data_IF_544101019694
#
_entry.id   IF_544101019694
#
_cell.length_a   1.000
_cell.length_b   1.000
_cell.length_c   1.000
_cell.angle_alpha   90.00
_cell.angle_beta   90.00
_cell.angle_gamma   90.00
#
_symmetry.space_group_name_H-M   'P 1'
#
loop_
_entity.id
_entity.type
_entity.pdbx_description
1 polymer ?
#
# COMPACT_ATOMS: atom_id res chain seq x y z
N UNK A 1 54.61 -5.15 10.16
CA UNK A 1 54.65 -5.14 8.77
C UNK A 1 54.20 -4.15 8.65
N UNK A 2 54.65 -2.80 8.34
CA UNK A 2 53.99 -1.54 8.00
C UNK A 2 52.98 -1.39 6.55
N UNK A 3 51.85 -1.35 6.57
CA UNK A 3 50.84 -1.00 6.18
C UNK A 3 51.48 0.27 5.03
N UNK A 4 52.16 0.25 3.44
CA UNK A 4 52.65 1.45 3.04
C UNK A 4 51.14 2.57 3.09
N UNK A 5 51.63 3.64 3.65
CA UNK A 5 50.46 5.16 3.17
C UNK A 5 50.61 4.81 2.23
N UNK A 6 49.33 4.67 1.20
CA UNK A 6 49.10 4.67 0.13
C UNK A 6 48.20 6.39 0.09
N UNK A 7 48.26 7.03 -1.10
CA UNK A 7 48.04 7.93 -1.12
C UNK A 7 46.53 8.41 -0.56
N UNK A 8 45.99 9.03 -0.21
CA UNK A 8 44.60 8.89 0.36
C UNK A 8 43.80 9.44 -1.12
N UNK A 9 42.95 8.86 -1.46
CA UNK A 9 42.43 9.51 -2.57
C UNK A 9 41.60 10.95 -2.37
N UNK A 10 41.70 11.74 -3.45
CA UNK A 10 40.36 13.20 -3.03
C UNK A 10 39.46 12.93 -2.60
N UNK A 11 38.52 11.54 -2.62
CA UNK A 11 37.09 11.26 -1.82
C UNK A 11 37.85 11.46 -0.33
N UNK A 12 38.90 10.70 -0.50
CA UNK A 12 39.14 10.13 0.96
C UNK A 12 39.36 11.57 1.74
N UNK A 13 40.02 12.20 1.24
CA UNK A 13 40.53 13.46 1.53
C UNK A 13 39.68 14.80 1.76
N UNK A 14 37.88 14.64 1.70
CA UNK A 14 37.09 15.51 1.48
C UNK A 14 36.56 14.68 2.68
N UNK A 15 36.49 13.73 2.50
CA UNK A 15 35.23 12.76 3.65
C UNK A 15 36.32 13.05 5.38
N UNK A 16 37.43 12.91 4.93
CA UNK A 16 38.00 13.06 6.51
C UNK A 16 38.00 14.65 7.09
N UNK A 17 38.37 15.67 6.16
CA UNK A 17 37.58 17.12 6.51
C UNK A 17 36.23 17.22 6.96
N UNK A 18 35.07 16.96 6.47
CA UNK A 18 33.81 16.90 6.63
C UNK A 18 33.94 15.77 8.05
N UNK A 19 34.23 14.42 8.15
CA UNK A 19 34.12 14.31 9.68
C UNK A 19 35.02 15.04 10.47
N UNK A 20 36.39 15.35 10.90
CA UNK A 20 37.07 15.71 11.61
C UNK A 20 35.96 17.07 11.81
N UNK A 21 35.74 18.18 10.84
CA UNK A 21 35.21 18.86 10.97
C UNK A 21 33.73 18.88 12.15
N UNK A 22 32.58 17.72 12.09
CA UNK A 22 31.77 17.86 12.48
C UNK A 22 32.09 17.15 13.82
N UNK A 23 32.91 16.50 14.38
CA UNK A 23 33.61 16.02 15.49
C UNK A 23 33.52 17.02 15.86
N UNK A 24 34.81 18.13 15.58
CA UNK A 24 34.93 19.35 16.35
C UNK A 24 34.16 20.09 16.62
N UNK A 25 32.82 20.63 15.69
CA UNK A 25 31.72 21.11 16.43
C UNK A 25 31.17 20.43 17.09
N UNK A 26 30.39 19.06 17.39
CA UNK A 26 29.88 18.67 18.54
C UNK A 26 30.90 18.60 19.73
N UNK A 27 32.28 18.61 19.80
CA UNK A 27 33.05 18.52 20.53
C UNK A 27 32.51 20.22 21.78
N UNK A 28 32.50 21.44 21.14
CA UNK A 28 32.33 22.29 20.90
C UNK A 28 31.12 22.49 21.60
N UNK A 29 29.72 22.27 21.10
CA UNK A 29 28.71 22.75 21.28
C UNK A 29 27.92 21.64 22.55
N UNK A 30 28.65 20.45 22.84
CA UNK A 30 28.36 19.73 23.88
C UNK A 30 29.26 19.91 24.78
N UNK A 31 29.89 20.59 24.98
CA UNK A 31 31.08 21.27 25.96
C UNK A 31 32.08 19.94 26.33
N UNK A 32 31.84 19.01 25.52
CA UNK A 32 32.78 17.61 25.68
C UNK A 32 34.46 17.35 25.56
N UNK A 33 35.02 17.32 26.55
CA UNK A 33 36.45 17.08 26.08
C UNK A 33 37.04 15.99 25.52
N UNK A 34 37.65 15.64 24.52
CA UNK A 34 38.62 14.54 23.82
C UNK A 34 38.54 13.27 24.85
N UNK A 35 38.97 13.65 25.77
CA UNK A 35 39.18 12.21 26.78
C UNK A 35 38.00 11.83 27.06
N UNK A 36 37.30 12.81 27.73
CA UNK A 36 35.64 11.84 27.50
C UNK A 36 34.96 11.05 26.42
N UNK A 37 35.10 12.02 25.05
CA UNK A 37 34.85 11.42 24.26
C UNK A 37 35.62 9.51 23.95
N UNK A 38 36.86 9.28 24.55
CA UNK A 38 37.25 8.59 24.31
C UNK A 38 37.14 7.52 25.50
N UNK A 39 37.09 8.19 26.58
CA UNK A 39 36.53 7.10 27.78
C UNK A 39 34.90 6.80 27.28
N UNK A 40 34.05 7.21 27.12
CA UNK A 40 32.63 7.16 26.35
C UNK A 40 32.66 5.80 25.06
N UNK A 41 33.50 6.05 24.37
CA UNK A 41 33.61 5.34 23.06
C UNK A 41 34.34 3.85 23.07
N UNK A 42 35.09 4.15 23.96
CA UNK A 42 36.02 2.67 24.31
C UNK A 42 37.59 2.98 23.28
N UNK A 43 37.44 4.32 22.49
CA UNK A 43 38.55 4.49 20.98
C UNK A 43 39.84 5.21 21.59
N UNK A 44 40.92 4.20 21.62
CA UNK A 44 42.02 5.25 21.93
C UNK A 44 41.92 6.38 21.74
N UNK A 45 42.89 7.82 22.52
CA UNK A 45 43.07 8.86 22.19
C UNK A 45 44.10 9.04 21.36
N UNK A 46 45.01 8.57 20.88
CA UNK A 46 45.81 8.87 20.09
C UNK A 46 44.91 8.77 18.69
N UNK A 47 43.88 7.44 18.35
CA UNK A 47 43.00 7.19 17.17
C UNK A 47 42.38 8.30 17.53
N UNK A 48 41.31 8.80 18.13
CA UNK A 48 40.42 9.78 18.00
C UNK A 48 41.00 11.41 17.13
N UNK A 49 42.22 11.65 18.08
CA UNK A 49 43.49 12.67 17.70
C UNK A 49 43.29 12.93 16.16
N UNK A 50 43.92 11.38 15.84
CA UNK A 50 43.55 10.77 14.11
C UNK A 50 42.50 11.97 13.39
N UNK A 51 41.66 11.17 13.37
CA UNK A 51 40.00 11.31 13.14
C UNK A 51 39.88 12.79 13.25
N UNK A 52 39.83 13.79 14.46
CA UNK A 52 39.68 14.78 14.81
C UNK A 52 40.73 15.92 14.01
N UNK A 53 41.75 15.28 14.13
CA UNK A 53 42.59 16.33 13.06
C UNK A 53 42.77 15.95 11.22
N UNK A 54 41.61 15.11 11.02
CA UNK A 54 41.69 14.73 9.47
C UNK A 54 43.03 13.73 8.95
N UNK A 55 43.50 13.07 9.94
CA UNK A 55 44.72 12.51 9.17
C UNK A 55 44.45 11.04 9.19
N UNK A 56 43.33 10.43 9.58
CA UNK A 56 42.57 8.97 8.82
C UNK A 56 40.89 9.17 9.46
N UNK A 57 40.85 8.48 8.60
CA UNK A 57 39.35 8.04 8.13
C UNK A 57 38.98 7.02 9.48
N UNK A 58 37.71 6.91 10.30
CA UNK A 58 37.11 6.39 11.04
C UNK A 58 36.80 5.04 10.59
N UNK A 59 36.62 3.48 10.81
CA UNK A 59 35.91 2.46 10.75
C UNK A 59 34.99 2.75 11.19
N UNK A 60 33.71 1.81 10.49
CA UNK A 60 32.66 1.84 10.39
C UNK A 60 32.54 1.43 12.46
N UNK A 61 32.99 0.50 12.50
CA UNK A 61 32.70 0.22 14.05
C UNK A 61 33.29 1.32 15.00
N UNK A 62 33.86 2.40 14.94
CA UNK A 62 34.48 3.58 15.17
C UNK A 62 33.25 4.14 15.27
N UNK A 63 33.05 4.61 13.63
CA UNK A 63 31.89 5.60 13.22
C UNK A 63 30.82 5.28 14.33
N UNK A 64 30.43 4.06 14.54
CA UNK A 64 29.07 3.73 15.58
C UNK A 64 29.10 4.06 16.66
N UNK A 65 30.24 3.46 17.62
CA UNK A 65 30.54 4.36 18.92
C UNK A 65 30.74 5.78 18.70
N UNK A 66 31.09 6.72 18.11
CA UNK A 66 31.30 7.76 18.16
C UNK A 66 29.75 8.40 17.75
N UNK A 67 28.95 7.78 16.98
CA UNK A 67 27.71 8.04 16.63
C UNK A 67 26.57 8.33 18.10
N UNK A 68 26.83 6.72 18.62
CA UNK A 68 25.94 5.94 19.67
C UNK A 68 26.39 7.26 21.09
N UNK A 69 27.41 7.54 21.17
CA UNK A 69 28.15 8.48 22.41
C UNK A 69 27.87 9.84 22.13
N UNK A 70 27.03 9.84 21.02
CA UNK A 70 26.46 11.78 20.80
C UNK A 70 24.75 11.69 20.14
N UNK A 71 24.70 10.30 20.38
CA UNK A 71 23.23 10.13 20.15
C UNK A 71 22.26 10.64 19.14
N UNK A 72 23.42 10.06 18.00
CA UNK A 72 22.76 10.44 16.97
C UNK A 72 22.83 9.48 15.58
N UNK A 73 22.65 9.51 14.52
CA UNK A 73 22.53 8.19 12.97
C UNK A 73 24.07 8.37 12.94
N UNK A 74 25.16 7.75 12.77
CA UNK A 74 26.35 7.43 11.71
C UNK A 74 26.42 8.61 10.32
N UNK A 75 25.07 8.76 9.62
CA UNK A 75 25.09 9.64 8.75
C UNK A 75 25.35 10.64 8.79
N UNK A 76 24.99 11.45 10.13
CA UNK A 76 25.05 12.75 10.59
C UNK A 76 26.42 12.84 10.50
N UNK A 77 27.78 12.10 10.39
CA UNK A 77 28.76 11.92 10.78
C UNK A 77 29.42 11.62 10.27
N UNK A 78 28.97 10.97 9.10
CA UNK A 78 29.69 10.40 7.44
C UNK A 78 28.81 10.57 6.42
N UNK A 79 28.06 11.48 5.36
CA UNK A 79 27.04 11.03 4.79
C UNK A 79 27.68 9.66 3.67
N UNK A 80 28.88 9.52 4.08
CA UNK A 80 28.61 8.30 2.55
C UNK A 80 28.10 6.89 3.07
N UNK A 81 27.49 6.84 4.72
CA UNK A 81 26.55 5.66 4.77
C UNK A 81 25.53 5.64 4.82
N UNK A 82 24.82 7.13 3.53
CA UNK A 82 23.66 6.86 3.59
C UNK A 82 22.90 5.69 2.69
N UNK A 83 23.96 4.79 2.41
CA UNK A 83 23.38 3.53 1.55
C UNK A 83 23.20 2.11 2.47
N UNK A 84 23.53 2.04 3.72
CA UNK A 84 23.40 0.73 4.40
C UNK A 84 22.45 0.51 4.92
N UNK A 85 21.46 1.69 5.82
CA UNK A 85 20.13 1.03 6.88
C UNK A 85 19.75 1.95 7.34
N UNK A 86 19.03 2.71 5.70
CA UNK A 86 17.60 3.70 5.92
C UNK A 86 17.67 4.16 4.58
N UNK A 87 16.32 4.18 4.05
CA UNK A 87 15.34 4.07 2.65
C UNK A 87 16.04 6.26 1.65
N UNK A 88 17.24 6.18 2.01
CA UNK A 88 17.62 7.76 1.27
C UNK A 88 17.54 7.71 -0.08
N UNK A 89 17.49 6.28 -0.64
CA UNK A 89 17.76 6.45 -2.40
C UNK A 89 16.46 6.52 -3.13
N UNK A 90 15.42 5.84 -2.00
CA UNK A 90 13.97 6.23 -2.33
C UNK A 90 12.94 7.38 -2.25
N UNK A 91 13.85 8.42 -1.33
CA UNK A 91 13.43 9.42 -1.39
C UNK A 91 13.85 10.85 -1.91
N UNK A 92 15.15 10.08 -2.46
CA UNK A 92 15.51 10.77 -3.62
C UNK A 92 14.96 11.08 -4.83
N UNK A 93 15.30 9.75 -5.34
CA UNK A 93 14.53 9.83 -6.35
C UNK A 93 13.21 9.85 -6.47
N UNK A 94 12.62 9.67 -5.98
CA UNK A 94 11.10 10.25 -5.68
C UNK A 94 10.41 11.57 -5.83
N UNK A 95 11.67 12.33 -5.06
CA UNK A 95 11.74 13.45 -5.02
C UNK A 95 12.01 14.59 -6.66
N UNK A 96 13.27 14.12 -6.80
CA UNK A 96 13.31 14.85 -8.28
C UNK A 96 12.22 14.49 -9.53
N UNK A 97 11.90 12.81 -9.04
CA UNK A 97 10.59 12.63 -10.07
C UNK A 97 9.49 13.37 -9.89
N UNK A 98 8.92 13.77 -8.76
CA UNK A 98 8.05 14.38 -7.91
C UNK A 98 7.63 15.61 -8.74
N UNK A 99 8.83 16.21 -8.53
CA UNK A 99 9.24 17.39 -8.75
C UNK A 99 8.97 18.00 -10.09
N UNK A 100 9.65 17.03 -11.32
CA UNK A 100 9.45 16.93 -12.43
C UNK A 100 8.20 17.14 -13.54
N UNK A 101 7.43 16.39 -12.04
CA UNK A 101 5.37 16.46 -12.97
C UNK A 101 5.17 17.82 -12.87
N UNK A 102 4.22 18.18 -13.82
CA UNK A 102 3.57 19.71 -14.20
C UNK A 102 2.26 19.49 -12.48
N UNK A 103 1.59 20.50 -12.43
CA UNK A 103 0.90 20.40 -11.48
C UNK A 103 -0.57 19.41 -11.04
N UNK A 104 -1.21 19.10 -12.35
CA UNK A 104 -2.17 18.14 -12.35
C UNK A 104 -1.84 16.81 -12.37
N UNK A 105 -0.43 16.78 -12.67
CA UNK A 105 0.09 15.06 -12.19
C UNK A 105 0.43 15.01 -10.89
N UNK A 106 1.11 16.04 -10.20
CA UNK A 106 1.87 16.29 -8.90
C UNK A 106 0.44 15.78 -8.09
N UNK A 107 -0.73 16.70 -8.04
CA UNK A 107 -2.06 16.37 -7.49
C UNK A 107 -2.89 15.16 -7.80
N UNK A 108 -2.34 14.29 -9.36
CA UNK A 108 -3.27 12.87 -8.97
C UNK A 108 -2.21 12.18 -8.07
N UNK A 109 -0.40 12.09 -8.35
CA UNK A 109 0.30 11.51 -7.23
C UNK A 109 -0.05 11.90 -5.72
N UNK A 110 -0.36 12.92 -5.25
CA UNK A 110 -0.57 13.35 -4.24
C UNK A 110 -2.38 12.74 -3.18
N UNK A 111 -3.31 12.86 -4.16
CA UNK A 111 -4.13 11.87 -3.94
C UNK A 111 -4.43 10.91 -4.28
N UNK A 112 -3.25 10.39 -4.74
CA UNK A 112 -3.63 8.59 -4.98
C UNK A 112 -2.57 8.59 -3.51
N UNK A 113 -0.79 8.93 -3.02
CA UNK A 113 -0.54 8.78 -2.18
C UNK A 113 -1.35 9.00 -0.61
N UNK A 114 -2.37 10.10 -0.50
CA UNK A 114 -3.31 10.17 0.45
C UNK A 114 -4.82 9.23 0.54
N UNK A 115 -5.23 8.58 -0.57
CA UNK A 115 -5.72 7.72 -0.48
C UNK A 115 -5.39 6.12 -0.25
N UNK A 116 -4.04 5.89 -0.44
CA UNK A 116 -3.40 4.66 0.05
C UNK A 116 -2.98 5.00 1.65
N UNK A 117 -2.28 5.74 2.17
CA UNK A 117 -2.24 5.85 3.91
C UNK A 117 -3.60 5.61 4.06
N UNK A 118 -5.11 6.39 3.87
CA UNK A 118 -6.15 6.25 4.15
C UNK A 118 -6.68 4.61 4.51
N UNK A 119 -6.33 3.94 3.27
CA UNK A 119 -6.44 2.78 2.73
C UNK A 119 -5.47 1.78 4.00
N UNK A 120 -4.50 1.68 3.88
CA UNK A 120 -3.67 1.68 4.75
C UNK A 120 -3.93 1.55 6.26
N UNK A 121 -4.40 2.38 6.75
CA UNK A 121 -4.80 2.97 8.33
C UNK A 121 -6.20 2.07 8.54
N UNK A 122 -7.17 2.10 7.45
CA UNK A 122 -8.81 1.69 7.40
C UNK A 122 -8.38 0.21 7.57
N UNK A 123 -7.41 -0.23 6.99
CA UNK A 123 -6.79 -1.82 6.91
C UNK A 123 -6.23 -2.61 8.62
N UNK A 124 -5.65 -1.46 8.73
CA UNK A 124 -5.10 -1.90 10.02
C UNK A 124 -6.38 -1.99 11.58
N UNK A 125 -7.13 -0.66 11.12
CA UNK A 125 -8.50 -0.71 12.02
C UNK A 125 -9.07 -1.71 11.67
N UNK A 126 -9.06 -2.72 10.76
CA UNK A 126 -10.94 -3.80 10.59
C UNK A 126 -9.98 -4.93 10.60
N UNK A 127 -8.43 -5.32 10.60
CA UNK A 127 -8.27 -6.65 10.23
C UNK A 127 -8.46 -7.36 11.22
N UNK A 128 -8.64 -7.08 12.47
CA UNK A 128 -8.98 -8.20 13.75
C UNK A 128 -10.92 -8.75 13.84
N UNK A 129 -11.22 -7.45 12.94
CA UNK A 129 -12.84 -8.10 13.02
C UNK A 129 -13.66 -8.13 11.83
N UNK A 130 -13.07 -7.99 10.89
CA UNK A 130 -13.48 -7.71 9.31
C UNK A 130 -12.59 -8.22 8.17
N UNK A 131 -13.21 -8.92 7.08
CA UNK A 131 -12.40 -9.69 6.00
C UNK A 131 -12.70 -8.50 4.78
N UNK A 132 -11.28 -8.35 4.04
CA UNK A 132 -11.39 -7.46 2.85
C UNK A 132 -12.19 -8.03 1.66
N UNK A 133 -12.85 -7.48 0.74
CA UNK A 133 -13.29 -8.03 -0.19
C UNK A 133 -12.92 -7.10 -0.95
N UNK A 134 -12.40 -7.55 -2.51
CA UNK A 134 -11.79 -7.01 -3.96
C UNK A 134 -13.37 -6.95 -4.46
N UNK A 135 -14.10 -5.71 -5.46
CA UNK A 135 -15.13 -5.75 -5.52
C UNK A 135 -15.31 -5.15 -7.02
N UNK A 136 -15.41 -5.35 -8.06
CA UNK A 136 -15.58 -5.13 -9.71
C UNK A 136 -17.03 -4.50 -9.88
N UNK A 137 -17.08 -3.43 -10.49
CA UNK A 137 -18.37 -2.42 -11.09
C UNK A 137 -18.75 -3.78 -12.59
N UNK A 138 -17.84 -4.26 -12.69
CA UNK A 138 -18.35 -5.51 -14.17
C UNK A 138 -17.05 -6.32 -14.16
N UNK A 139 -17.30 -7.54 -14.88
CA UNK A 139 -16.51 -8.76 -15.05
C UNK A 139 -15.66 -8.45 -16.18
N UNK A 140 -15.84 -6.92 -16.92
CA UNK A 140 -14.50 -6.58 -17.60
C UNK A 140 -13.63 -5.99 -16.90
N UNK A 141 -14.01 -5.13 -15.59
CA UNK A 141 -13.27 -4.59 -14.72
C UNK A 141 -12.20 -5.50 -14.13
N UNK A 142 -13.19 -6.55 -13.86
CA UNK A 142 -12.42 -7.97 -13.08
C UNK A 142 -10.94 -8.16 -14.15
N UNK A 143 -11.30 -8.29 -15.10
CA UNK A 143 -10.66 -9.18 -16.23
C UNK A 143 -9.19 -8.29 -16.58
N UNK A 144 -9.69 -7.19 -17.08
CA UNK A 144 -8.65 -6.12 -17.77
C UNK A 144 -7.89 -5.09 -17.11
N UNK A 145 -8.84 -5.17 -15.95
CA UNK A 145 -8.22 -3.53 -14.91
C UNK A 145 -8.60 -4.10 -13.27
N UNK A 146 -7.82 -5.38 -13.17
CA UNK A 146 -8.16 -5.78 -11.83
C UNK A 146 -7.78 -5.05 -10.68
N UNK A 147 -6.91 -3.82 -10.86
CA UNK A 147 -6.56 -2.65 -10.20
C UNK A 147 -7.31 -1.76 -9.69
N UNK A 148 -8.48 -1.92 -10.56
CA UNK A 148 -10.09 -0.51 -10.12
C UNK A 148 -11.07 -1.57 -9.33
N UNK A 149 -10.66 -2.39 -8.66
CA UNK A 149 -11.30 -3.00 -7.29
C UNK A 149 -11.51 -2.23 -6.44
N UNK A 150 -12.45 -2.04 -5.65
CA UNK A 150 -13.07 -1.44 -4.62
C UNK A 150 -12.47 -2.65 -3.28
N UNK A 151 -11.79 -1.92 -2.42
CA UNK A 151 -12.02 -2.97 -0.95
C UNK A 151 -13.33 -2.39 -0.27
N UNK A 152 -14.09 -3.65 -0.07
CA UNK A 152 -15.14 -3.49 1.31
C UNK A 152 -15.17 -4.18 2.21
N UNK A 153 -15.38 -4.08 3.24
CA UNK A 153 -15.30 -4.90 4.07
C UNK A 153 -16.80 -5.64 4.84
N UNK A 154 -16.37 -7.27 5.38
CA UNK A 154 -17.58 -7.52 5.79
C UNK A 154 -17.20 -8.44 7.02
N UNK A 155 -17.84 -8.37 8.39
CA UNK A 155 -17.42 -9.01 9.58
C UNK A 155 -17.69 -10.87 9.54
N UNK A 156 -17.58 -11.17 8.23
CA UNK A 156 -17.45 -12.47 7.69
C UNK A 156 -16.71 -13.14 6.64
N UNK A 157 -16.00 -13.95 7.05
CA UNK A 157 -15.32 -14.36 6.03
C UNK A 157 -16.00 -15.41 4.66
N UNK A 158 -16.60 -15.45 3.45
CA UNK A 158 -17.29 -15.97 2.42
C UNK A 158 -16.19 -16.06 1.55
N UNK A 159 -16.62 -17.79 1.04
CA UNK A 159 -16.00 -17.97 -0.12
C UNK A 159 -16.49 -17.87 -1.37
N UNK A 160 -16.01 -16.98 -2.35
CA UNK A 160 -16.21 -16.64 -3.88
C UNK A 160 -15.42 -16.62 -4.56
N UNK A 161 -15.76 -16.11 -5.78
CA UNK A 161 -14.40 -15.98 -7.03
C UNK A 161 -14.36 -14.62 -7.45
N UNK A 162 -15.31 -14.32 -7.76
CA UNK A 162 -15.88 -12.76 -8.00
C UNK A 162 -16.62 -12.10 -6.97
N UNK A 163 -16.27 -10.80 -6.63
CA UNK A 163 -17.50 -10.15 -5.98
C UNK A 163 -18.03 -8.81 -7.47
N UNK A 164 -19.41 -8.92 -7.00
CA UNK A 164 -19.57 -7.58 -8.16
C UNK A 164 -21.01 -6.75 -7.53
N UNK A 165 -20.63 -5.17 -7.60
CA UNK A 165 -21.84 -4.20 -7.36
C UNK A 165 -22.90 -4.54 -8.13
N UNK A 166 -24.00 -4.72 -7.16
CA UNK A 166 -25.27 -4.73 -7.16
C UNK A 166 -25.78 -3.18 -7.78
N UNK A 167 -25.31 -2.40 -8.63
CA UNK A 167 -25.81 -0.92 -8.66
C UNK A 167 -27.52 -0.44 -9.10
N UNK A 168 -28.31 -1.89 -9.78
CA UNK A 168 -29.95 -1.73 -10.11
C UNK A 168 -30.35 -2.06 -9.10
N UNK A 169 -31.67 -1.50 -8.57
CA UNK A 169 -32.73 -2.26 -7.70
C UNK A 169 -33.41 -3.67 -8.80
N UNK A 170 -33.07 -3.64 -9.52
CA UNK A 170 -33.43 -4.88 -10.30
C UNK A 170 -33.61 -6.21 -9.63
N UNK A 171 -33.55 -6.52 -8.50
CA UNK A 171 -32.96 -7.59 -7.92
C UNK A 171 -33.66 -7.55 -6.47
N UNK A 172 -34.42 -6.16 -6.21
CA UNK A 172 -34.55 -5.92 -4.98
C UNK A 172 -36.14 -6.42 -4.71
N UNK A 173 -36.65 -6.80 -3.21
CA UNK A 173 -36.22 -6.52 -2.20
C UNK A 173 -34.99 -7.27 -1.53
N UNK A 174 -34.78 -8.75 -2.50
CA UNK A 174 -34.17 -9.38 -2.23
C UNK A 174 -32.39 -9.40 -1.86
N UNK A 175 -32.11 -8.32 -2.80
CA UNK A 175 -30.58 -8.05 -2.77
C UNK A 175 -30.54 -6.39 -3.62
N UNK A 176 -30.65 -5.61 -2.45
CA UNK A 176 -31.14 -4.28 -2.21
C UNK A 176 -30.16 -3.19 -3.36
N UNK A 177 -30.24 -2.19 -3.89
CA UNK A 177 -29.53 -1.71 -4.72
C UNK A 177 -28.11 -0.94 -3.24
N UNK A 178 -26.93 -1.33 -4.46
CA UNK A 178 -25.09 -0.63 -3.67
C UNK A 178 -25.20 -2.15 -2.83
N UNK A 179 -25.48 -3.17 -3.10
CA UNK A 179 -24.96 -4.50 -1.91
C UNK A 179 -24.03 -5.10 -3.06
N UNK A 180 -23.25 -5.83 -2.54
CA UNK A 180 -22.37 -6.69 -3.31
C UNK A 180 -22.57 -8.05 -3.74
N UNK A 181 -22.77 -8.59 -4.69
CA UNK A 181 -23.04 -10.18 -5.23
C UNK A 181 -21.87 -11.08 -4.89
N UNK A 182 -21.36 -12.14 -4.09
CA UNK A 182 -20.02 -13.08 -4.30
C UNK A 182 -21.06 -13.89 -5.36
N UNK A 183 -20.28 -14.19 -6.22
CA UNK A 183 -20.38 -15.10 -7.62
C UNK A 183 -18.85 -16.41 -7.16
N UNK A 184 -19.72 -17.36 -7.39
CA UNK A 184 -18.90 -18.57 -7.31
C UNK A 184 -18.51 -18.87 -9.44
N UNK A 185 -17.65 -19.32 -10.13
CA UNK A 185 -17.70 -19.56 -10.97
C UNK A 185 -18.23 -20.94 -11.40
N UNK A 186 -19.22 -20.62 -12.27
CA UNK A 186 -20.04 -21.99 -12.25
C UNK A 186 -20.92 -21.98 -13.12
N UNK A 187 -21.03 -23.18 -14.29
CA UNK A 187 -21.74 -23.14 -15.22
C UNK A 187 -23.52 -23.02 -14.70
N UNK A 188 -24.19 -23.47 -15.91
CA UNK A 188 -25.99 -23.20 -15.27
C UNK A 188 -26.32 -24.82 -14.50
N UNK A 189 -26.14 -24.74 -13.38
CA UNK A 189 -26.29 -25.74 -12.97
C UNK A 189 -27.66 -26.00 -11.75
N UNK A 190 -28.30 -24.70 -11.79
CA UNK A 190 -29.66 -24.39 -11.27
C UNK A 190 -30.72 -23.87 -11.90
N UNK A 191 -31.52 -24.00 -12.36
CA UNK A 191 -32.53 -23.46 -12.86
C UNK A 191 -33.29 -21.91 -11.92
N UNK A 192 -33.66 -20.92 -12.41
CA UNK A 192 -34.05 -20.22 -11.57
C UNK A 192 -32.98 -19.40 -10.33
N UNK A 193 -32.03 -19.71 -10.19
CA UNK A 193 -31.16 -19.14 -9.58
C UNK A 193 -30.59 -17.95 -9.97
N UNK A 194 -29.66 -16.80 -9.11
CA UNK A 194 -29.66 -16.30 -9.47
C UNK A 194 -27.82 -15.82 -10.43
N UNK A 195 -27.77 -15.73 -11.04
CA UNK A 195 -26.12 -15.94 -12.11
C UNK A 195 -25.94 -14.58 -12.38
N UNK A 196 -24.28 -14.23 -12.14
CA UNK A 196 -23.86 -13.09 -13.48
C UNK A 196 -23.83 -13.43 -15.20
N UNK A 197 -24.01 -13.20 -15.87
CA UNK A 197 -23.95 -13.32 -16.58
C UNK A 197 -23.13 -11.73 -17.99
N UNK A 198 -21.93 -12.21 -18.25
CA UNK A 198 -21.35 -11.19 -19.27
C UNK A 198 -22.35 -11.11 -20.68
N UNK A 199 -22.62 -10.09 -21.00
CA UNK A 199 -23.41 -10.17 -22.59
C UNK A 199 -23.07 -8.88 -22.94
N UNK A 200 -22.39 -8.75 -23.98
CA UNK A 200 -22.16 -6.95 -25.12
C UNK A 200 -21.31 -6.41 -23.72
N UNK A 201 -20.46 -7.10 -23.25
CA UNK A 201 -19.32 -6.43 -22.30
C UNK A 201 -20.41 -5.78 -21.21
N UNK A 202 -21.87 -5.69 -21.15
CA UNK A 202 -22.51 -5.83 -19.61
C UNK A 202 -22.59 -6.94 -18.81
N UNK A 203 -22.28 -6.88 -17.51
CA UNK A 203 -22.66 -7.82 -17.13
C UNK A 203 -24.04 -7.13 -16.18
N UNK A 204 -24.74 -8.78 -16.16
CA UNK A 204 -26.09 -8.69 -16.15
C UNK A 204 -25.94 -9.78 -15.18
N UNK A 205 -26.97 -9.25 -13.62
CA UNK A 205 -26.77 -10.20 -12.54
C UNK A 205 -28.51 -10.27 -12.59
N UNK A 206 -29.05 -11.65 -12.68
CA UNK A 206 -30.67 -11.78 -12.96
C UNK A 206 -30.58 -13.13 -12.10
N UNK A 207 -31.93 -13.34 -12.17
CA UNK A 207 -33.04 -14.82 -12.00
C UNK A 207 -32.69 -15.09 -13.47
N UNK A 208 -32.09 -16.49 -13.48
CA UNK A 208 -31.59 -17.26 -14.68
C UNK A 208 -32.50 -18.47 -14.67
N UNK A 209 -33.28 -18.42 -15.98
CA UNK A 209 -34.07 -20.16 -16.43
C UNK A 209 -32.84 -20.23 -18.21
N UNK A 210 -32.31 -21.26 -18.20
CA UNK A 210 -31.91 -21.44 -19.53
C UNK A 210 -32.91 -22.34 -20.48
N UNK A 211 -33.15 -22.04 -21.00
CA UNK A 211 -34.49 -22.42 -22.20
C UNK A 211 -33.11 -23.44 -23.53
N UNK A 212 -34.19 -23.96 -24.02
CA UNK A 212 -33.36 -24.86 -25.05
C UNK A 212 -33.03 -23.72 -26.09
N UNK A 213 -33.59 -22.71 -26.55
CA UNK A 213 -33.58 -21.68 -27.19
C UNK A 213 -32.15 -20.55 -27.09
N UNK A 214 -32.20 -20.43 -25.98
CA UNK A 214 -31.94 -19.36 -25.38
C UNK A 214 -31.75 -19.27 -23.52
N UNK A 215 -31.81 -18.00 -23.16
CA UNK A 215 -31.47 -18.07 -21.91
C UNK A 215 -32.90 -16.48 -21.60
N UNK A 216 -34.03 -17.19 -20.28
CA UNK A 216 -34.73 -16.18 -19.87
C UNK A 216 -33.90 -15.59 -18.74
N UNK A 217 -34.21 -14.10 -18.68
CA UNK A 217 -33.66 -13.01 -17.78
C UNK A 217 -34.95 -12.64 -16.46
N UNK A 218 -35.08 -13.10 -15.45
CA UNK A 218 -36.05 -12.61 -15.11
C UNK A 218 -35.55 -11.72 -13.93
N UNK A 219 -36.19 -10.58 -13.97
CA UNK A 219 -36.22 -9.28 -12.67
C UNK A 219 -36.81 -9.34 -11.48
N UNK A 220 -36.32 -9.51 -10.20
CA UNK A 220 -37.25 -10.25 -9.06
C UNK A 220 -38.02 -8.60 -8.86
N UNK A 221 -37.48 -7.61 -9.04
CA UNK A 221 -38.17 -6.46 -8.70
C UNK A 221 -39.13 -6.33 -9.69
N UNK A 222 -40.72 -6.43 -9.48
CA UNK A 222 -41.67 -6.28 -10.84
C UNK A 222 -41.79 -5.11 -11.29
N UNK A 223 -40.91 -4.29 -11.18
CA UNK A 223 -41.25 -3.03 -12.47
C UNK A 223 -40.04 -3.24 -13.76
N UNK A 224 -39.46 -4.27 -13.63
CA UNK A 224 -38.23 -4.64 -15.08
C UNK A 224 -39.41 -5.58 -15.74
N UNK A 225 -39.88 -5.77 -17.07
CA UNK A 225 -39.35 -6.70 -17.88
C UNK A 225 -38.63 -7.85 -17.97
N UNK A 226 -38.83 -9.03 -18.18
CA UNK A 226 -38.34 -9.94 -18.49
C UNK A 226 -37.39 -9.82 -19.76
N UNK A 227 -36.32 -9.84 -19.59
CA UNK A 227 -35.67 -10.20 -21.13
C UNK A 227 -34.88 -11.73 -21.46
N UNK A 228 -35.32 -11.60 -22.61
CA UNK A 228 -34.43 -13.22 -23.43
C UNK A 228 -33.32 -12.92 -24.46
N UNK A 229 -32.17 -13.82 -24.19
CA UNK A 229 -31.05 -13.96 -24.94
C UNK A 229 -30.87 -15.08 -25.73
N UNK A 230 -30.94 -14.93 -26.81
CA UNK A 230 -30.68 -16.06 -27.65
C UNK A 230 -29.19 -16.61 -27.93
N UNK A 231 -29.15 -18.64 -27.60
CA UNK A 231 -28.08 -19.30 -27.44
C UNK A 231 -27.05 -19.03 -28.89
N UNK A 232 -27.52 -18.36 -29.70
CA UNK A 232 -27.04 -17.61 -30.71
C UNK A 232 -26.08 -16.49 -30.41
N UNK A 233 -26.16 -16.14 -29.86
CA UNK A 233 -25.70 -14.41 -29.79
C UNK A 233 -24.29 -15.05 -28.36
N UNK A 234 -24.28 -16.18 -28.16
CA UNK A 234 -23.17 -16.34 -26.91
C UNK A 234 -23.18 -15.94 -25.80
N UNK A 235 -24.11 -15.89 -24.86
CA UNK A 235 -23.75 -14.92 -24.09
C UNK A 235 -23.09 -15.50 -22.92
N UNK A 236 -22.28 -15.48 -22.16
CA UNK A 236 -20.84 -15.77 -21.33
C UNK A 236 -21.77 -16.12 -19.89
N UNK A 237 -21.94 -17.41 -19.31
CA UNK A 237 -21.62 -17.30 -17.88
C UNK A 237 -20.86 -16.91 -16.27
N UNK A 238 -20.72 -16.29 -16.07
CA UNK A 238 -19.44 -16.01 -15.42
C UNK A 238 -19.45 -16.82 -14.19
N UNK A 239 -20.77 -16.97 -13.51
CA UNK A 239 -20.52 -17.81 -11.76
C UNK A 239 -22.65 -17.73 -11.53
N UNK A 240 -22.29 -18.37 -10.44
CA UNK A 240 -23.83 -18.22 -9.63
C UNK A 240 -23.53 -17.12 -8.68
N UNK A 241 -24.58 -16.20 -8.09
CA UNK A 241 -24.50 -15.98 -7.40
C UNK A 241 -24.83 -16.56 -5.64
N UNK A 242 -23.87 -16.51 -4.74
CA UNK A 242 -24.01 -17.44 -3.64
C UNK A 242 -24.71 -16.80 -2.33
N UNK A 243 -24.13 -15.32 -2.67
CA UNK A 243 -24.69 -14.63 -1.05
C UNK A 243 -24.75 -12.95 -1.70
N UNK A 244 -25.21 -12.42 -1.26
CA UNK A 244 -25.10 -10.73 -1.22
C UNK A 244 -24.93 -9.99 -0.23
N UNK A 245 -24.37 -9.41 0.24
CA UNK A 245 -24.22 -8.17 1.20
C UNK A 245 -24.09 -6.98 1.46
N UNK A 246 -24.10 -5.59 2.19
CA UNK A 246 -24.18 -4.82 2.30
C UNK A 246 -23.16 -3.92 3.05
N UNK A 247 -22.30 -3.62 2.52
CA UNK A 247 -20.75 -3.16 2.75
C UNK A 247 -20.79 -2.50 4.08
N UNK A 248 -19.87 -2.74 4.77
CA UNK A 248 -19.68 -2.04 6.26
C UNK A 248 -19.34 -0.66 5.93
N UNK A 249 -20.60 0.54 6.45
CA UNK A 249 -20.41 1.68 6.49
C UNK A 249 -19.25 2.59 7.13
N UNK A 250 -18.26 3.15 6.53
CA UNK A 250 -17.04 3.34 7.12
C UNK A 250 -17.66 5.25 7.79
N UNK A 251 -18.64 5.78 7.41
CA UNK A 251 -18.72 6.64 7.72
C UNK A 251 -18.98 6.90 9.46
N UNK A 252 -19.90 5.88 9.86
CA UNK A 252 -20.73 5.58 11.32
C UNK A 252 -20.05 5.16 12.02
N UNK A 253 -18.83 4.41 11.55
CA UNK A 253 -17.56 3.79 12.36
C UNK A 253 -15.87 5.43 12.78
N UNK A 254 -16.51 6.23 12.02
CA UNK A 254 -16.08 7.04 12.24
C UNK A 254 -16.41 7.96 13.44
N UNK A 255 -17.86 7.96 13.75
CA UNK A 255 -18.36 8.86 15.13
C UNK A 255 -18.26 8.11 16.31
N UNK A 256 -18.45 6.55 16.00
CA UNK A 256 -18.56 5.63 17.61
C UNK A 256 -17.29 5.51 18.11
N UNK A 257 -16.37 6.36 17.58
CA UNK A 257 -15.15 6.45 19.09
C UNK A 257 -14.95 7.83 19.30
N UNK A 258 -15.45 9.00 18.66
CA UNK A 258 -15.03 10.03 19.14
C UNK A 258 -15.95 10.38 20.19
N UNK A 259 -17.31 9.32 20.38
CA UNK A 259 -18.10 9.51 21.48
C UNK A 259 -17.63 8.36 22.81
N UNK A 260 -16.61 7.70 22.99
CA UNK A 260 -15.97 6.84 23.67
C UNK A 260 -14.71 7.24 24.26
N UNK A 261 -14.36 8.58 23.70
CA UNK A 261 -12.86 9.29 24.07
C UNK A 261 -13.61 10.83 25.06
N UNK A 262 -14.70 10.75 25.33
CA UNK A 262 -15.19 11.88 25.87
C UNK A 262 -15.99 11.15 27.49
#
# INVERSE_FOLDING_TARGET
MARGRGVASPQDKEAMRLISKKIKTLLKQKQIKQIELSRGTGIPASTLTGYIKGNSLPVLENMQKIADFFDMDVQELDPRYLSVHSPTSFSLEFADVFQALDQTHRQAVTDFAKKELENQTTEERLKDDYFPYKVYESFQTFLNKPEQADIVWLDKELDYDIALWIRTDSLEPKYPQGSVALVKNTHFEFAGAIYAIDYDGQTILKRVFNDPTGIRLISLNKKYSDKFIPHQEEPKVIGRVMAAFMPLDLSEQAQKRLGQNS
#
